data_IF_404825815975
#
_entry.id   IF_404825815975
#
_cell.length_a   1.000
_cell.length_b   1.000
_cell.length_c   1.000
_cell.angle_alpha   90.00
_cell.angle_beta   90.00
_cell.angle_gamma   90.00
#
_symmetry.space_group_name_H-M   'P 1'
#
loop_
_entity.id
_entity.type
_entity.pdbx_description
1 polymer ?
#
# COMPACT_ATOMS: atom_id res chain seq x y z
N UNK A 1 -1.48 15.78 11.93
CA UNK A 1 -1.89 16.15 10.55
C UNK A 1 -3.45 16.32 10.24
N UNK A 2 -3.79 17.41 9.48
CA UNK A 2 -5.00 17.93 9.27
C UNK A 2 -5.72 16.95 7.38
N UNK A 3 -4.68 16.43 6.49
CA UNK A 3 -4.98 15.69 5.65
C UNK A 3 -5.65 15.04 5.64
N UNK A 4 -7.13 14.70 4.97
CA UNK A 4 -8.23 14.10 4.70
C UNK A 4 -8.53 13.04 3.68
N UNK A 5 -8.16 13.45 2.45
CA UNK A 5 -8.13 13.28 1.35
C UNK A 5 -6.99 13.68 0.54
N UNK A 6 -6.63 12.47 -0.70
CA UNK A 6 -5.62 13.00 -1.41
C UNK A 6 -6.50 13.09 -2.93
N UNK A 7 -5.92 14.04 -3.64
CA UNK A 7 -5.66 14.32 -5.30
C UNK A 7 -4.99 12.80 -5.89
N UNK A 8 -6.28 12.40 -6.71
CA UNK A 8 -5.73 11.11 -7.88
C UNK A 8 -4.33 11.76 -8.56
N UNK A 9 -3.99 12.93 -8.87
CA UNK A 9 -2.98 13.36 -9.61
C UNK A 9 -1.11 12.95 -9.11
N UNK A 10 -1.95 12.83 -7.67
CA UNK A 10 0.02 12.35 -6.82
C UNK A 10 -0.06 10.98 -7.34
N UNK A 11 -0.59 10.08 -7.95
CA UNK A 11 -0.98 8.73 -7.83
C UNK A 11 0.13 8.91 -9.74
N UNK A 12 -0.33 9.39 -10.12
CA UNK A 12 0.09 9.56 -11.68
C UNK A 12 0.90 10.00 -12.22
N UNK A 13 2.01 10.60 -11.12
CA UNK A 13 3.24 10.80 -11.58
C UNK A 13 4.11 10.08 -12.24
N UNK A 14 4.65 10.16 -13.06
CA UNK A 14 5.34 9.16 -14.35
C UNK A 14 6.45 8.88 -13.51
N UNK A 15 7.57 9.51 -13.11
CA UNK A 15 8.59 9.30 -12.35
C UNK A 15 8.87 9.53 -11.06
N UNK A 16 7.65 9.16 -9.98
CA UNK A 16 7.66 9.29 -8.84
C UNK A 16 7.94 7.59 -8.38
N UNK A 17 9.10 7.37 -7.60
CA UNK A 17 9.28 6.03 -7.10
C UNK A 17 8.64 5.58 -5.58
N UNK A 18 8.13 6.71 -4.88
CA UNK A 18 7.96 6.64 -3.03
C UNK A 18 7.10 8.23 -3.00
N UNK A 19 5.97 7.44 -2.59
CA UNK A 19 4.98 8.69 -2.17
C UNK A 19 4.58 8.07 -0.89
N UNK A 20 4.89 9.20 0.54
CA UNK A 20 4.81 8.77 1.46
C UNK A 20 3.59 10.02 2.08
N UNK A 21 2.85 9.26 3.03
CA UNK A 21 1.57 9.88 3.21
C UNK A 21 1.03 9.15 4.78
N UNK A 22 1.55 8.53 5.22
CA UNK A 22 1.30 8.52 6.92
C UNK A 22 1.58 9.43 7.99
N UNK A 23 0.74 9.02 8.93
CA UNK A 23 0.46 9.37 9.83
C UNK A 23 -0.42 11.24 9.35
N UNK A 24 -1.20 11.16 8.03
CA UNK A 24 -2.29 11.28 7.80
C UNK A 24 -4.12 10.83 8.42
N UNK A 25 -4.77 11.73 7.61
CA UNK A 25 -6.53 11.33 8.42
C UNK A 25 -7.18 10.93 7.28
N UNK A 26 -6.14 10.13 6.19
CA UNK A 26 -6.98 9.44 4.94
C UNK A 26 -7.82 8.34 5.44
N UNK A 27 -9.24 8.72 5.01
CA UNK A 27 -9.94 6.93 5.21
C UNK A 27 -9.71 6.51 4.09
N UNK A 28 -10.42 6.76 2.49
CA UNK A 28 -9.33 5.93 1.42
C UNK A 28 -8.12 6.72 0.63
N UNK A 29 -8.04 5.62 -0.31
CA UNK A 29 -7.20 6.49 -1.20
C UNK A 29 -8.43 7.18 -2.58
N UNK A 30 -7.85 8.26 -3.15
CA UNK A 30 -8.44 8.59 -4.59
C UNK A 30 -9.70 7.65 -5.42
N UNK A 31 -10.94 7.88 -5.82
CA UNK A 31 -11.00 6.56 -6.68
C UNK A 31 -11.15 6.51 -7.94
N UNK A 32 -10.72 7.86 -8.30
CA UNK A 32 -10.78 8.07 -9.63
C UNK A 32 -8.83 8.37 -10.19
N UNK A 33 -8.30 7.18 -10.12
CA UNK A 33 -6.85 7.25 -10.54
C UNK A 33 -7.01 6.66 -12.17
N UNK A 34 -6.40 8.22 -13.20
CA UNK A 34 -6.62 7.47 -14.43
C UNK A 34 -5.32 6.66 -14.89
N UNK A 35 -4.06 6.83 -14.92
CA UNK A 35 -3.26 6.66 -15.11
C UNK A 35 -2.42 5.90 -13.97
N UNK A 36 -1.94 5.21 -12.94
CA UNK A 36 -1.14 4.74 -12.28
C UNK A 36 0.22 4.65 -12.51
N UNK A 37 0.67 5.57 -12.24
CA UNK A 37 2.32 5.56 -12.73
C UNK A 37 3.01 4.40 -12.42
N UNK A 38 3.53 4.06 -13.30
CA UNK A 38 4.44 3.12 -13.85
C UNK A 38 5.81 2.48 -13.31
N UNK A 39 6.04 4.00 -12.57
CA UNK A 39 7.70 3.80 -11.69
C UNK A 39 7.30 4.20 -10.43
N UNK A 40 5.95 3.92 -9.78
CA UNK A 40 5.56 4.18 -8.23
C UNK A 40 5.79 2.58 -7.34
N UNK A 41 6.64 2.64 -6.66
CA UNK A 41 6.85 0.99 -6.34
C UNK A 41 6.39 0.93 -4.78
N UNK A 42 6.80 2.08 -4.04
CA UNK A 42 6.32 2.33 -2.80
C UNK A 42 5.45 2.99 -2.44
N UNK A 43 4.61 3.13 -1.58
CA UNK A 43 3.45 3.47 -0.65
C UNK A 43 3.56 3.58 0.84
N UNK A 44 3.90 4.75 1.87
CA UNK A 44 3.65 4.67 2.75
C UNK A 44 2.04 5.05 3.60
N UNK A 45 1.18 4.63 3.83
CA UNK A 45 0.01 5.00 4.68
C UNK A 45 -0.02 4.15 5.98
N UNK A 46 1.53 3.98 6.72
CA UNK A 46 1.01 3.91 8.06
C UNK A 46 0.49 4.68 9.01
N UNK A 47 -0.50 4.39 9.80
CA UNK A 47 -1.04 4.98 10.51
C UNK A 47 -2.27 6.11 10.09
N UNK A 48 -2.95 5.76 9.52
CA UNK A 48 -4.10 6.09 8.33
C UNK A 48 -5.26 5.41 8.54
N UNK A 49 -6.46 5.52 8.24
CA UNK A 49 -7.75 5.12 8.36
C UNK A 49 -8.42 3.97 7.27
N UNK A 50 -7.53 3.76 6.20
CA UNK A 50 -7.23 3.41 4.90
C UNK A 50 -7.31 1.48 5.21
N UNK A 51 -9.02 1.30 4.65
CA UNK A 51 -9.33 -0.07 5.11
C UNK A 51 -9.47 -1.16 3.88
N UNK A 52 -9.43 -0.40 2.72
CA UNK A 52 -9.67 -0.91 1.41
C UNK A 52 -8.77 -0.38 0.48
N UNK A 53 -9.07 -1.00 -0.95
CA UNK A 53 -8.25 -0.64 -2.09
C UNK A 53 -9.41 -0.85 -3.45
N UNK A 54 -8.86 0.69 -4.15
CA UNK A 54 -9.80 0.68 -5.49
C UNK A 54 -8.87 -0.14 -6.87
N UNK A 55 -9.26 -0.94 -7.63
CA UNK A 55 -8.84 -1.56 -9.04
C UNK A 55 -7.48 -1.20 -9.56
N UNK A 56 -7.33 0.32 -9.35
CA UNK A 56 -5.97 0.84 -9.98
C UNK A 56 -4.83 1.04 -9.84
N UNK A 57 -4.73 0.38 -8.30
CA UNK A 57 -4.07 -0.43 -7.82
C UNK A 57 -3.47 -1.45 -7.67
N UNK A 58 -4.06 -2.32 -8.34
CA UNK A 58 -3.69 -3.80 -8.82
C UNK A 58 -2.22 -4.15 -9.94
N UNK A 59 -2.16 -3.03 -10.47
CA UNK A 59 -0.62 -2.82 -11.34
C UNK A 59 0.53 -2.83 -10.41
N UNK A 60 0.39 -2.56 -9.17
CA UNK A 60 1.44 -2.45 -8.15
C UNK A 60 1.84 -3.65 -7.31
N UNK A 61 0.59 -4.67 -7.40
CA UNK A 61 0.58 -6.10 -6.79
C UNK A 61 1.52 -6.66 -7.93
N UNK A 62 1.04 -6.91 -9.00
CA UNK A 62 0.94 -7.32 -10.09
C UNK A 62 2.69 -7.14 -10.87
N UNK A 63 3.30 -6.18 -10.48
CA UNK A 63 4.58 -6.30 -11.03
C UNK A 63 5.74 -6.99 -10.43
N UNK A 64 5.41 -7.34 -9.06
CA UNK A 64 6.18 -8.46 -8.10
C UNK A 64 7.70 -7.54 -8.21
N UNK A 65 7.76 -6.39 -7.41
CA UNK A 65 8.71 -5.59 -7.24
C UNK A 65 9.85 -5.99 -6.53
N UNK A 66 11.02 -5.58 -6.79
CA UNK A 66 12.34 -6.63 -6.42
C UNK A 66 12.62 -6.21 -4.88
N UNK A 67 11.77 -5.41 -3.79
CA UNK A 67 11.68 -5.12 -2.79
C UNK A 67 10.38 -5.88 -2.50
N UNK A 68 10.37 -6.08 -1.39
CA UNK A 68 8.84 -6.97 -0.64
C UNK A 68 8.33 -6.10 0.03
N UNK A 69 6.43 -5.96 -0.23
CA UNK A 69 5.81 -5.41 0.51
C UNK A 69 6.08 -4.02 0.21
N UNK A 70 5.55 -3.49 -0.77
CA UNK A 70 5.86 -2.14 -1.42
C UNK A 70 4.61 -1.46 -0.93
N UNK A 71 3.72 -1.70 -0.14
CA UNK A 71 2.82 -1.18 0.99
C UNK A 71 2.80 -0.95 2.14
N UNK A 72 3.79 0.41 3.24
CA UNK A 72 4.01 -0.24 3.93
C UNK A 72 2.24 0.66 5.22
N UNK A 73 1.41 0.01 5.53
CA UNK A 73 0.38 0.50 6.54
C UNK A 73 -0.06 -0.07 7.95
N UNK A 74 1.58 -0.26 8.53
CA UNK A 74 1.42 -0.36 10.07
C UNK A 74 0.69 0.61 10.66
N UNK A 75 -0.03 0.40 11.84
CA UNK A 75 -1.06 0.86 12.09
C UNK A 75 -2.27 1.47 11.96
N UNK A 76 -2.74 0.74 10.36
CA UNK A 76 -4.17 1.73 9.59
C UNK A 76 -4.81 -0.02 9.85
N UNK A 77 -5.98 1.08 9.57
CA UNK A 77 -7.43 -0.05 9.92
C UNK A 77 -7.29 -1.46 8.86
N UNK A 78 -6.37 -1.50 7.21
CA UNK A 78 -6.45 -2.54 7.17
C UNK A 78 -5.67 -3.64 7.92
N UNK A 79 -4.62 -3.39 7.91
CA UNK A 79 -3.76 -4.01 9.09
C UNK A 79 -4.33 -4.68 10.03
N UNK A 80 -5.02 -3.76 10.81
CA UNK A 80 -5.48 -4.41 11.76
C UNK A 80 -6.85 -5.30 11.36
N UNK A 81 -7.74 -4.93 10.66
CA UNK A 81 -8.18 -6.43 10.29
C UNK A 81 -7.46 -7.68 9.30
N UNK A 82 -6.46 -7.38 9.07
CA UNK A 82 -5.53 -8.24 8.23
C UNK A 82 -5.15 -9.05 9.62
N UNK A 83 -4.36 -8.41 10.66
CA UNK A 83 -4.09 -9.20 11.64
C UNK A 83 -5.44 -10.32 12.65
N UNK A 84 -6.44 -9.53 12.46
CA UNK A 84 -7.95 -10.75 12.84
C UNK A 84 -8.45 -11.89 12.12
N UNK A 85 -8.02 -11.62 10.77
CA UNK A 85 -8.00 -12.34 9.60
C UNK A 85 -6.93 -13.40 9.54
N UNK A 86 -5.78 -13.02 9.70
CA UNK A 86 -4.73 -14.36 9.89
C UNK A 86 -5.09 -14.97 11.62
N UNK A 87 -4.81 -14.29 12.66
CA UNK A 87 -5.08 -15.01 13.86
C UNK A 87 -6.65 -15.64 13.97
N UNK A 88 -7.35 -16.02 13.18
CA UNK A 88 -8.81 -16.38 12.71
C UNK A 88 -9.94 -16.07 13.49
N UNK A 89 -9.62 -14.73 13.96
CA UNK A 89 -10.63 -13.85 14.77
C UNK A 89 -11.85 -13.48 13.96
N UNK A 90 -11.56 -12.94 12.49
CA UNK A 90 -12.63 -12.55 11.32
C UNK A 90 -12.09 -13.82 10.34
N UNK A 91 -13.37 -13.80 9.17
CA UNK A 91 -12.42 -14.82 8.23
C UNK A 91 -12.79 -13.50 7.08
N UNK A 92 -13.05 -12.49 6.79
CA UNK A 92 -13.08 -11.56 5.70
C UNK A 92 -13.01 -10.15 6.03
N UNK A 93 -12.79 -9.29 5.57
CA UNK A 93 -12.56 -8.13 5.99
C UNK A 93 -13.79 -7.09 6.09
N UNK A 94 -13.77 -6.53 6.76
CA UNK A 94 -15.29 -5.69 6.93
C UNK A 94 -15.95 -5.10 6.28
N UNK A 95 -15.51 -4.59 4.64
CA UNK A 95 -16.15 -3.89 3.48
C UNK A 95 -16.57 -4.68 3.06
N UNK A 96 -17.78 -4.42 2.96
CA UNK A 96 -18.38 -5.61 1.46
C UNK A 96 -17.69 -5.72 0.22
N UNK A 97 -17.46 -7.10 0.49
CA UNK A 97 -17.02 -6.87 -1.50
C UNK A 97 -17.51 -6.71 -2.41
N UNK A 98 -17.06 -5.73 -3.15
CA UNK A 98 -17.60 -4.89 -4.57
C UNK A 98 -16.92 -5.22 -5.72
N UNK A 99 -17.22 -5.25 -6.75
CA UNK A 99 -16.63 -5.56 -8.19
C UNK A 99 -15.62 -4.11 -8.33
N UNK A 100 -16.23 -3.06 -7.22
CA UNK A 100 -15.44 -1.39 -7.53
C UNK A 100 -14.02 -1.84 -6.75
N UNK A 101 -14.15 -2.63 -5.78
CA UNK A 101 -12.69 -2.56 -5.11
C UNK A 101 -11.31 -3.69 -5.83
N UNK A 102 -10.26 -3.59 -5.51
CA UNK A 102 -9.36 -4.58 -6.06
C UNK A 102 -9.44 -5.53 -5.33
N UNK A 103 -9.50 -6.95 -6.06
CA UNK A 103 -9.90 -8.24 -5.68
C UNK A 103 -8.51 -8.71 -5.33
N UNK A 104 -7.39 -8.39 -5.59
CA UNK A 104 -6.27 -8.59 -5.13
C UNK A 104 -5.60 -8.46 -3.70
N UNK A 105 -6.50 -7.56 -3.00
CA UNK A 105 -5.95 -6.71 -1.62
C UNK A 105 -7.24 -6.81 -1.15
N UNK A 106 -8.14 -7.18 -1.40
CA UNK A 106 -9.99 -6.93 -0.75
C UNK A 106 -10.56 -8.51 -0.26
N UNK A 107 -9.94 -9.41 -1.34
CA UNK A 107 -10.39 -10.88 -0.63
C UNK A 107 -9.13 -11.40 -0.23
N UNK A 108 -9.68 -11.52 1.16
CA UNK A 108 -8.97 -12.43 2.30
C UNK A 108 -8.63 -13.47 1.54
N UNK A 109 -9.51 -14.64 0.96
CA UNK A 109 -9.38 -15.68 0.51
C UNK A 109 -7.96 -16.05 0.61
N UNK A 110 -7.87 -17.97 0.46
CA UNK A 110 -6.94 -18.67 0.53
C UNK A 110 -5.81 -18.49 -1.01
N UNK A 111 -6.53 -18.12 -1.94
CA UNK A 111 -5.64 -17.66 -3.36
C UNK A 111 -4.76 -16.31 -3.32
N UNK A 112 -5.98 -15.80 -2.38
CA UNK A 112 -4.80 -14.07 -2.15
C UNK A 112 -4.32 -13.67 -1.27
N UNK A 113 -4.43 -14.68 -0.02
CA UNK A 113 -3.45 -14.45 1.11
C UNK A 113 -2.27 -14.21 1.03
N UNK A 114 -1.34 -15.15 0.27
CA UNK A 114 0.29 -14.62 -0.22
C UNK A 114 0.34 -13.32 -0.95
N UNK A 115 -0.40 -13.51 -2.01
CA UNK A 115 -0.40 -12.25 -2.42
C UNK A 115 -0.39 -11.27 -1.61
N UNK A 116 -1.30 -10.81 -0.73
CA UNK A 116 -1.82 -9.71 0.26
C UNK A 116 -0.08 -9.33 1.18
N UNK A 117 0.28 -10.78 1.76
CA UNK A 117 1.05 -10.76 2.65
C UNK A 117 2.70 -10.57 2.15
N UNK A 118 2.64 -10.62 0.21
CA UNK A 118 3.86 -10.09 -0.08
C UNK A 118 3.71 -8.74 -0.57
N UNK A 119 2.54 -8.14 -0.24
CA UNK A 119 2.37 -6.86 -0.89
C UNK A 119 2.46 -5.93 0.18
N UNK A 120 1.76 -5.97 1.34
CA UNK A 120 1.78 -5.44 2.39
C UNK A 120 2.38 -5.64 3.67
N UNK A 121 3.11 -4.06 4.04
CA UNK A 121 3.58 -4.61 5.31
C UNK A 121 2.95 -4.26 6.56
N UNK A 122 2.50 -4.27 7.46
CA UNK A 122 1.87 -4.20 8.97
C UNK A 122 2.60 -4.09 9.84
N UNK A 123 3.61 -3.60 9.64
CA UNK A 123 5.11 -3.74 10.57
C UNK A 123 4.89 -2.10 10.76
N UNK A 124 4.60 -1.75 12.19
CA UNK A 124 4.81 -0.08 12.69
C UNK A 124 6.04 0.22 13.10
N UNK A 125 7.06 -0.17 13.50
CA UNK A 125 8.15 -0.15 13.19
C UNK A 125 9.32 -0.39 11.66
N UNK A 126 9.36 0.61 10.42
CA UNK A 126 10.05 -0.04 9.82
C UNK A 126 11.94 0.18 10.02
N UNK A 127 12.57 -1.29 9.85
CA UNK A 127 13.95 -1.06 10.66
C UNK A 127 14.53 -0.18 9.07
N UNK A 128 14.48 -0.37 8.26
CA UNK A 128 15.04 0.77 6.99
C UNK A 128 14.28 1.95 6.99
N UNK A 129 15.27 2.92 6.79
CA UNK A 129 14.59 4.36 5.84
C UNK A 129 13.80 4.16 4.31
N UNK A 130 12.07 5.13 4.69
CA UNK A 130 11.60 5.05 3.70
C UNK A 130 12.19 5.17 2.12
N UNK A 131 12.87 5.77 2.00
CA UNK A 131 14.14 6.03 0.91
C UNK A 131 15.25 5.15 1.51
N UNK A 132 15.68 4.70 0.00
CA UNK A 132 16.89 4.05 0.25
C UNK A 132 17.97 4.44 0.25
N UNK A 133 18.58 5.55 0.93
CA UNK A 133 20.04 5.95 1.52
C UNK A 133 20.91 5.00 0.93
N UNK A 134 21.30 4.06 1.09
CA UNK A 134 21.71 3.19 0.54
C UNK A 134 21.87 2.51 -0.72
N UNK A 135 20.82 2.47 -1.35
CA UNK A 135 20.95 2.42 -2.68
C UNK A 135 21.97 3.70 -3.51
N UNK A 136 21.44 5.23 -2.99
CA UNK A 136 21.99 6.11 -3.77
C UNK A 136 23.54 6.61 -3.44
N UNK A 137 23.63 5.79 -2.44
CA UNK A 137 25.20 6.10 -2.21
C UNK A 137 25.96 5.29 -2.69
N UNK A 138 25.51 3.71 -3.45
CA UNK A 138 25.97 2.85 -4.09
C UNK A 138 26.19 3.80 -6.07
N UNK A 139 24.97 4.31 -5.80
CA UNK A 139 25.05 4.87 -7.32
C UNK A 139 25.92 6.37 -7.41
N UNK A 140 26.26 7.13 -6.38
CA UNK A 140 27.25 7.98 -6.36
C UNK A 140 28.47 7.33 -6.22
N UNK A 141 28.88 6.58 -5.63
CA UNK A 141 30.46 6.26 -5.33
C UNK A 141 30.81 5.34 -6.85
N UNK A 142 30.26 5.56 -7.95
CA UNK A 142 30.34 5.27 -9.18
C UNK A 142 31.27 5.84 -10.01
N UNK A 143 31.12 7.00 -9.37
CA UNK A 143 31.77 8.85 -10.31
C UNK A 143 33.39 8.43 -9.83
#
# INVERSE_FOLDING_TARGET
NPITELPPEIFEVPDMLYLGVGDTKINELPRNVTEFSPLLSFIDLTNTNVSFFWPWIDPLVERKLVMPQPLLMGGSTYCNELEKITSGEAETFSVLPSLEYSVLLTDASQTNRDTILHTVNCETIYAATFYPLAAEDIINTIE
#
